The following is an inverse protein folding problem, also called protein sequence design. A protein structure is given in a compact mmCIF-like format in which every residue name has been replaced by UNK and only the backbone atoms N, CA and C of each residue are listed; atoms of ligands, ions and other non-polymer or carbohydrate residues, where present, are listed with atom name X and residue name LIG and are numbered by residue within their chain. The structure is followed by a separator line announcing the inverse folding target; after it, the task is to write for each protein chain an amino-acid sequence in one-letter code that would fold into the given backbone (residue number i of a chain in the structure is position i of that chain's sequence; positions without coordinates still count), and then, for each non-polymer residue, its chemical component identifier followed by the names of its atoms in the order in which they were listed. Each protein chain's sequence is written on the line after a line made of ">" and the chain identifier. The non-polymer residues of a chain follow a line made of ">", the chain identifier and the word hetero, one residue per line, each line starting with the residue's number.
data_IF_111387422415
#
_entry.id   IF_111387422415
#
_cell.length_a   1.000
_cell.length_b   1.000
_cell.length_c   1.000
_cell.angle_alpha   90.00
_cell.angle_beta   90.00
_cell.angle_gamma   90.00
#
_symmetry.space_group_name_H-M   'P 1'
#
loop_
_entity.id
_entity.type
_entity.pdbx_description
1 polymer ?
#
# COMPACT_ATOMS: atom_id res chain seq x y z
N UNK A 1 15.39 0.07 11.51
CA UNK A 1 14.68 0.26 10.90
C UNK A 1 13.14 0.01 11.24
N UNK A 2 12.95 0.38 12.18
CA UNK A 2 11.97 -0.11 13.03
C UNK A 2 11.00 1.36 12.98
N UNK A 3 11.46 2.66 12.90
CA UNK A 3 10.48 3.92 12.31
C UNK A 3 11.44 3.90 10.57
N UNK A 4 10.10 4.19 9.97
CA UNK A 4 10.64 4.66 8.24
C UNK A 4 11.01 5.91 8.49
N UNK A 5 11.28 6.32 6.90
CA UNK A 5 11.86 7.92 6.82
C UNK A 5 10.62 8.57 6.82
N UNK A 6 9.44 8.67 7.15
CA UNK A 6 8.92 9.51 7.18
C UNK A 6 7.43 9.23 5.54
N UNK A 7 6.30 9.78 6.05
CA UNK A 7 5.55 9.61 4.62
C UNK A 7 5.68 10.60 3.51
N UNK A 8 6.23 10.59 2.23
CA UNK A 8 6.50 10.94 0.87
C UNK A 8 8.09 11.82 1.31
N UNK A 9 8.69 11.16 1.85
CA UNK A 9 10.15 11.35 2.25
C UNK A 9 11.52 10.38 1.83
N UNK A 10 10.58 9.59 1.21
CA UNK A 10 11.19 8.15 0.35
C UNK A 10 12.41 9.22 -0.82
N UNK A 11 11.68 10.04 -1.32
CA UNK A 11 12.46 10.55 -2.38
C UNK A 11 13.70 11.72 -2.00
N UNK A 12 13.54 11.80 -0.61
CA UNK A 12 14.58 12.65 0.06
C UNK A 12 15.46 12.09 0.19
N UNK A 13 15.41 10.84 0.92
CA UNK A 13 16.58 10.15 1.41
C UNK A 13 17.03 9.47 0.36
N UNK A 14 16.62 8.81 -0.64
CA UNK A 14 17.64 8.44 -1.30
C UNK A 14 18.17 9.14 -2.38
N UNK A 15 18.18 10.72 -2.40
CA UNK A 15 19.12 11.76 -2.50
C UNK A 15 20.31 12.06 -1.82
N UNK A 16 20.03 11.16 -0.63
CA UNK A 16 21.51 11.78 0.34
C UNK A 16 22.82 10.99 -0.58
N UNK A 17 23.89 11.32 -0.47
CA UNK A 17 25.22 11.32 -0.73
C UNK A 17 25.80 9.63 -0.20
N UNK A 18 24.75 9.48 1.24
CA UNK A 18 24.97 8.24 1.69
C UNK A 18 24.91 6.72 0.56
N UNK A 19 24.23 7.25 -0.23
CA UNK A 19 23.38 6.53 -1.60
C UNK A 19 23.75 6.21 -2.88
N UNK A 20 25.00 7.39 -2.74
CA UNK A 20 25.76 7.69 -3.79
C UNK A 20 26.71 6.46 -4.43
N UNK A 21 26.58 5.44 -5.61
CA UNK A 21 27.67 4.92 -5.76
C UNK A 21 28.43 5.63 -6.63
N UNK A 22 29.49 5.58 -6.66
CA UNK A 22 30.86 6.11 -7.16
C UNK A 22 31.18 5.71 -8.50
N UNK A 23 30.66 4.48 -8.49
CA UNK A 23 31.23 3.24 -10.18
C UNK A 23 30.18 3.83 -11.04
N UNK A 24 29.59 5.09 -10.87
CA UNK A 24 28.51 4.39 -12.14
C UNK A 24 28.05 6.72 -12.14
N UNK A 25 28.52 7.02 -13.73
CA UNK A 25 28.72 8.20 -13.73
C UNK A 25 27.74 9.48 -13.75
N UNK A 26 26.14 8.80 -13.67
CA UNK A 26 25.16 9.65 -13.87
C UNK A 26 24.24 8.93 -12.93
N UNK A 27 24.21 9.10 -11.65
CA UNK A 27 23.64 9.30 -10.64
C UNK A 27 22.26 10.03 -10.36
N UNK A 28 22.24 10.77 -11.03
CA UNK A 28 21.03 11.96 -10.62
C UNK A 28 20.34 11.82 -11.67
N UNK A 29 19.55 10.70 -12.30
CA UNK A 29 19.16 10.24 -13.48
C UNK A 29 18.03 8.33 -12.92
N UNK A 30 18.99 7.91 -11.48
CA UNK A 30 18.52 6.66 -11.26
C UNK A 30 17.69 6.78 -9.76
N UNK A 31 17.37 7.85 -9.47
CA UNK A 31 16.45 8.08 -8.12
C UNK A 31 15.14 8.15 -8.24
N UNK A 32 14.33 6.99 -8.43
CA UNK A 32 12.45 7.15 -8.44
C UNK A 32 12.20 7.88 -7.71
N UNK A 33 11.05 8.81 -7.27
CA UNK A 33 10.27 9.28 -6.70
C UNK A 33 9.78 8.60 -5.76
N UNK A 34 9.80 7.30 -5.77
CA UNK A 34 8.66 6.56 -4.99
C UNK A 34 9.21 4.77 -5.43
N UNK A 35 9.10 3.48 -4.30
CA UNK A 35 8.94 2.73 -4.72
C UNK A 35 7.61 2.46 -5.54
N UNK A 36 7.79 1.31 -7.03
CA UNK A 36 6.78 1.08 -7.45
C UNK A 36 6.04 -0.15 -7.13
N UNK A 37 6.37 -0.37 -5.61
CA UNK A 37 5.37 -1.51 -4.82
C UNK A 37 4.46 -1.06 -3.54
N UNK A 38 3.98 -1.30 -3.22
CA UNK A 38 2.91 -0.57 -2.05
C UNK A 38 3.83 -1.64 -0.99
N UNK A 39 4.25 -2.53 -0.98
CA UNK A 39 4.76 -3.44 0.04
C UNK A 39 6.28 -2.72 0.62
N UNK A 40 6.93 -1.64 -0.60
CA UNK A 40 8.33 -1.50 -0.34
C UNK A 40 7.98 0.38 0.45
N UNK A 41 6.94 0.70 -0.30
CA UNK A 41 6.68 1.97 0.02
C UNK A 41 6.31 2.43 1.35
N UNK A 42 5.39 1.25 1.70
CA UNK A 42 4.91 0.99 3.32
C UNK A 42 6.45 0.73 4.24
N UNK A 43 7.04 0.01 4.13
CA UNK A 43 8.10 -0.64 4.38
C UNK A 43 9.26 0.61 4.87
N UNK A 44 9.23 1.55 3.63
CA UNK A 44 10.54 2.49 3.72
C UNK A 44 10.22 3.62 4.51
N UNK A 45 8.98 4.07 4.29
CA UNK A 45 8.18 5.43 4.92
C UNK A 45 7.73 5.24 6.30
N UNK A 46 7.10 4.37 6.46
CA UNK A 46 6.76 4.05 8.07
C UNK A 46 7.45 2.83 8.78
N UNK A 47 8.47 2.00 8.10
CA UNK A 47 9.13 1.40 9.11
C UNK A 47 8.17 -0.12 9.14
N UNK A 48 8.99 -1.21 9.52
CA UNK A 48 8.15 -2.35 10.63
C UNK A 48 6.87 -2.20 10.79
N UNK A 49 7.21 -1.18 12.02
CA UNK A 49 5.94 -0.97 13.20
C UNK A 49 5.17 -0.96 11.92
N UNK A 50 4.84 0.26 11.06
CA UNK A 50 3.54 0.85 10.46
C UNK A 50 3.03 0.07 9.34
N UNK A 51 3.95 -1.32 8.39
CA UNK A 51 4.15 -1.97 7.63
C UNK A 51 3.50 -3.13 8.40
N UNK A 52 3.66 -3.81 9.53
CA UNK A 52 2.88 -4.80 10.02
C UNK A 52 1.28 -3.93 10.49
N UNK A 53 1.27 -3.12 11.22
CA UNK A 53 0.16 -2.37 11.54
C UNK A 53 -0.82 -2.50 10.02
N UNK A 54 -0.34 -1.87 9.44
CA UNK A 54 -1.29 -1.58 7.74
C UNK A 54 -1.87 -3.44 7.31
N UNK A 55 -0.73 -3.95 7.50
CA UNK A 55 -1.11 -5.68 6.65
C UNK A 55 -1.99 -6.49 8.01
N UNK A 56 -1.84 -6.54 9.08
CA UNK A 56 -2.89 -7.08 10.06
C UNK A 56 -3.80 -5.94 9.71
N UNK A 57 -4.25 -4.85 9.66
CA UNK A 57 -5.51 -4.24 9.53
C UNK A 57 -5.95 -4.61 8.28
N UNK A 58 -5.41 -4.82 7.04
CA UNK A 58 -6.08 -5.20 5.94
C UNK A 58 -6.53 -6.07 5.86
N UNK A 59 -5.72 -7.68 6.39
CA UNK A 59 -5.92 -8.45 6.21
C UNK A 59 -6.83 -9.36 7.22
N UNK A 60 -7.16 -8.38 8.23
CA UNK A 60 -8.36 -8.66 9.01
C UNK A 60 -9.99 -8.42 8.96
N UNK A 61 -9.90 -7.16 7.63
CA UNK A 61 -10.34 -6.33 7.21
C UNK A 61 -11.57 -7.19 5.92
N UNK A 62 -10.52 -7.88 5.08
CA UNK A 62 -10.65 -8.79 4.24
C UNK A 62 -11.17 -9.66 4.94
N UNK A 63 -10.37 -10.33 6.05
CA UNK A 63 -11.29 -11.98 6.23
C UNK A 63 -12.49 -11.59 6.86
N UNK A 64 -13.17 -10.41 7.48
CA UNK A 64 -14.50 -10.02 7.86
C UNK A 64 -14.79 -9.84 6.41
N UNK A 65 -14.83 -9.35 5.39
CA UNK A 65 -15.66 -9.17 4.04
C UNK A 65 -15.97 -10.24 3.85
N UNK A 66 -14.57 -11.37 3.39
CA UNK A 66 -14.57 -12.39 2.75
C UNK A 66 -15.90 -13.16 3.74
N UNK A 67 -15.98 -13.49 4.85
CA UNK A 67 -17.13 -14.02 5.74
C UNK A 67 -18.17 -13.13 5.97
N UNK A 68 -18.39 -12.10 5.34
CA UNK A 68 -20.06 -11.15 5.44
C UNK A 68 -20.17 -11.15 3.61
N UNK A 69 -19.77 -11.89 2.70
CA UNK A 69 -19.60 -12.01 1.19
C UNK A 69 -20.44 -13.61 1.11
N UNK A 70 -19.76 -13.95 1.53
CA UNK A 70 -20.36 -16.21 1.64
C UNK A 70 -21.29 -15.97 2.33
N UNK A 71 -22.04 -15.06 3.16
CA UNK A 71 -23.25 -15.63 3.52
C UNK A 71 -24.63 -14.49 2.83
N UNK A 72 -23.92 -13.54 2.16
CA UNK A 72 -24.77 -12.27 1.66
C UNK A 72 -24.75 -12.33 -0.12
N UNK A 73 -23.74 -12.75 -0.87
CA UNK A 73 -23.25 -13.15 -2.22
C UNK A 73 -23.50 -11.57 -2.14
N UNK A 74 -22.91 -10.37 -2.43
CA UNK A 74 -23.59 -8.75 -1.85
C UNK A 74 -21.93 -9.19 -3.59
N UNK A 75 -22.12 -8.24 -4.79
CA UNK A 75 -21.49 -7.83 -5.78
C UNK A 75 -20.70 -7.19 -6.15
N UNK A 76 -21.51 -5.94 -4.65
CA UNK A 76 -20.66 -4.69 -4.50
C UNK A 76 -19.39 -5.24 -4.06
N UNK A 77 -19.98 -6.14 -2.35
CA UNK A 77 -18.85 -6.27 -1.68
C UNK A 77 -18.01 -6.57 -2.61
N UNK A 78 -18.07 -8.19 -3.01
CA UNK A 78 -16.85 -8.39 -3.96
C UNK A 78 -16.40 -7.69 -5.11
N UNK A 79 -16.75 -6.83 -5.51
CA UNK A 79 -15.71 -5.80 -6.04
C UNK A 79 -15.22 -5.23 -5.28
N UNK A 80 -14.76 -4.67 -4.37
CA UNK A 80 -14.72 -4.29 -3.31
C UNK A 80 -12.88 -4.99 -2.83
N UNK A 81 -13.58 -6.47 -2.43
CA UNK A 81 -12.72 -7.02 -2.24
C UNK A 81 -11.57 -7.47 -3.14
N UNK A 82 -11.85 -7.70 -4.32
CA UNK A 82 -11.50 -8.05 -5.32
C UNK A 82 -10.31 -7.17 -5.36
N UNK A 83 -10.69 -5.75 -5.56
CA UNK A 83 -10.48 -4.49 -5.73
C UNK A 83 -8.73 -4.20 -4.59
N UNK A 84 -9.00 -4.68 -3.58
CA UNK A 84 -8.35 -4.01 -2.13
C UNK A 84 -7.22 -5.38 -2.49
N UNK A 85 -7.98 -6.04 -2.71
CA UNK A 85 -6.51 -8.00 -2.53
C UNK A 85 -6.25 -7.88 -3.99
N UNK A 86 -6.24 -7.07 -5.31
CA UNK A 86 -5.40 -6.69 -6.26
C UNK A 86 -4.35 -5.81 -5.96
N UNK A 87 -5.10 -4.51 -5.58
CA UNK A 87 -4.15 -3.42 -5.26
C UNK A 87 -2.81 -3.68 -3.80
N UNK A 88 -3.16 -4.52 -3.24
CA UNK A 88 -2.02 -5.43 -2.03
C UNK A 88 -1.08 -5.83 -2.64
N UNK A 89 -1.16 -7.15 -3.75
CA UNK A 89 -0.43 -8.38 -4.35
C UNK A 89 0.89 -7.68 -4.40
N UNK A 90 1.92 -8.14 -4.10
CA UNK A 90 3.38 -7.53 -4.34
C UNK A 90 4.21 -8.35 -5.69
N UNK A 91 3.11 -8.59 -6.78
CA UNK A 91 3.78 -8.93 -8.40
C UNK A 91 3.40 -7.52 -8.76
N UNK A 92 2.11 -6.87 -8.69
CA UNK A 92 1.92 -5.67 -9.25
C UNK A 92 2.40 -4.73 -8.96
N UNK A 93 3.06 -4.15 -10.04
CA UNK A 93 3.96 -2.94 -10.11
C UNK A 93 2.55 -1.29 -9.53
N UNK A 94 2.60 -0.86 -8.38
CA UNK A 94 1.66 0.14 -8.47
C UNK A 94 2.71 1.76 -8.44
N UNK A 95 1.82 2.71 -8.90
CA UNK A 95 2.18 4.36 -8.37
C UNK A 95 2.28 4.23 -6.98
N UNK A 96 2.63 5.65 -6.63
CA UNK A 96 2.64 5.83 -5.44
C UNK A 96 1.40 5.68 -4.62
N UNK A 97 1.24 4.94 -3.35
CA UNK A 97 0.35 4.55 -2.60
C UNK A 97 -0.20 5.62 -2.00
N UNK A 98 1.06 7.03 -1.48
CA UNK A 98 0.00 8.11 -0.88
C UNK A 98 -0.05 9.01 -1.52
N UNK A 99 -0.04 8.87 -3.35
CA UNK A 99 -0.90 9.92 -3.54
C UNK A 99 -1.93 10.53 -3.54
N UNK A 100 -2.42 11.25 -3.92
CA UNK A 100 -3.81 11.69 -3.14
C UNK A 100 -4.65 10.91 -4.36
N UNK A 101 -4.07 10.44 -5.41
CA UNK A 101 -5.22 9.90 -6.26
C UNK A 101 -5.41 8.53 -6.16
N UNK A 102 -4.09 7.92 -5.99
CA UNK A 102 -4.12 6.08 -5.65
C UNK A 102 -4.96 6.00 -4.13
N UNK A 103 -4.71 6.87 -3.57
CA UNK A 103 -5.05 6.41 -1.83
C UNK A 103 -6.63 6.75 -2.20
N UNK A 104 -6.93 7.96 -2.45
CA UNK A 104 -8.39 7.62 -2.79
C UNK A 104 -9.26 6.92 -3.12
N UNK A 105 -8.69 6.45 -4.56
CA UNK A 105 -9.59 5.33 -5.00
C UNK A 105 -9.37 4.24 -4.54
N UNK A 106 -8.30 3.46 -3.62
CA UNK A 106 -7.95 2.80 -2.58
C UNK A 106 -9.08 3.01 -1.57
N UNK A 107 -8.83 3.86 -0.71
CA UNK A 107 -9.89 4.02 0.77
C UNK A 107 -11.86 3.64 0.01
N UNK A 108 -12.12 4.51 -0.97
CA UNK A 108 -13.19 4.36 -1.54
C UNK A 108 -13.65 2.44 -1.77
N UNK A 109 -12.66 1.97 -2.23
CA UNK A 109 -13.32 0.71 -2.58
C UNK A 109 -13.32 -0.27 -1.34
N UNK A 110 -11.87 -0.06 -0.78
CA UNK A 110 -11.85 -0.43 0.74
C UNK A 110 -13.24 -0.16 1.88
N UNK A 111 -13.72 0.94 1.86
CA UNK A 111 -14.78 1.63 2.17
C UNK A 111 -16.39 0.81 1.56
N UNK A 112 -15.92 0.82 0.20
CA UNK A 112 -17.53 -0.45 -0.08
C UNK A 112 -16.87 -1.43 0.26
N UNK A 113 -15.62 -2.32 0.36
CA UNK A 113 -15.79 -3.76 0.94
C UNK A 113 -16.57 -3.89 1.99
N UNK A 114 -16.01 -2.87 3.08
CA UNK A 114 -16.38 -2.65 4.67
C UNK A 114 -17.94 -2.32 4.97
N UNK A 115 -18.06 -1.42 3.93
CA UNK A 115 -19.85 -0.87 3.96
C UNK A 115 -20.79 -2.06 3.80
N UNK A 116 -20.86 -3.44 3.57
CA UNK A 116 -21.74 -4.39 3.31
C UNK A 116 -21.02 -5.05 4.25
N UNK A 117 -20.43 -4.96 5.64
CA UNK A 117 -20.29 -5.69 6.70
C UNK A 117 -21.73 -5.73 7.51
N UNK A 118 -22.33 -6.66 7.37
CA UNK A 118 -23.47 -7.83 8.02
C UNK A 118 -22.84 -7.61 9.64
N UNK A 119 -23.98 -6.61 10.37
CA UNK A 119 -23.37 -7.18 11.96
C UNK A 119 -24.62 -8.46 12.05
N UNK A 120 -24.00 -9.61 12.68
CA UNK A 120 -24.07 -10.27 12.93
C UNK A 120 -25.34 -9.83 14.46
#
# INVERSE_FOLDING_TARGET
>A
FYFGVGLKNYRNEVRKKKYENTEYIDTKKRFTTHPHQVHYEFLSETGITGYFTFIIFIFSSLFLAIKSYLKTNNLYQLSGIIFVLTSILPIIPSGSFFSTYSSSIFWINFAIMCGYLRKN
#
